data_IF_056783481979
#
_entry.id   IF_056783481979
#
_cell.length_a   1.000
_cell.length_b   1.000
_cell.length_c   1.000
_cell.angle_alpha   90.00
_cell.angle_beta   90.00
_cell.angle_gamma   90.00
#
_symmetry.space_group_name_H-M   'P 1'
#
loop_
_entity.id
_entity.type
_entity.pdbx_description
1 polymer ?
#
# COMPACT_ATOMS: atom_id res chain seq x y z
N UNK A 1 -22.92 11.87 3.36
CA UNK A 1 -21.28 11.61 3.85
C UNK A 1 -21.38 11.56 1.97
N UNK A 2 -20.50 12.60 1.46
CA UNK A 2 -20.09 12.00 -0.26
C UNK A 2 -19.01 10.89 0.06
N UNK A 3 -19.66 9.94 -0.46
CA UNK A 3 -18.84 8.39 -1.06
C UNK A 3 -17.16 9.36 -1.70
N UNK A 4 -17.36 9.63 -2.46
CA UNK A 4 -16.01 10.39 -3.65
C UNK A 4 -15.34 11.17 -2.40
N UNK A 5 -16.28 12.33 -1.46
CA UNK A 5 -14.81 12.87 -0.78
C UNK A 5 -13.80 12.20 0.14
N UNK A 6 -14.31 11.20 0.95
CA UNK A 6 -13.79 9.74 1.83
C UNK A 6 -12.75 9.45 0.69
N UNK A 7 -13.31 9.00 -0.01
CA UNK A 7 -12.66 8.33 -1.03
C UNK A 7 -11.12 8.98 -1.53
N UNK A 8 -11.47 10.55 -1.74
CA UNK A 8 -10.17 11.10 -2.04
C UNK A 8 -9.08 11.81 -0.86
N UNK A 9 -10.20 11.39 0.63
CA UNK A 9 -9.46 11.96 1.73
C UNK A 9 -8.42 10.72 1.88
N UNK A 10 -8.41 9.46 1.91
CA UNK A 10 -8.05 8.11 2.25
C UNK A 10 -6.55 7.98 1.17
N UNK A 11 -6.94 8.04 0.13
CA UNK A 11 -6.18 8.30 -1.12
C UNK A 11 -4.87 9.61 -0.59
N UNK A 12 -5.25 10.63 -0.42
CA UNK A 12 -4.60 11.57 -0.07
C UNK A 12 -3.31 11.38 1.29
N UNK A 13 -4.08 11.02 2.02
CA UNK A 13 -3.53 10.08 3.35
C UNK A 13 -2.79 9.17 3.17
N UNK A 14 -2.34 8.11 2.37
CA UNK A 14 -2.24 6.95 1.86
C UNK A 14 -0.74 8.02 0.96
N UNK A 15 -1.43 8.54 0.21
CA UNK A 15 -0.32 9.58 -0.61
C UNK A 15 1.19 10.15 0.06
N UNK A 16 0.41 10.86 1.62
CA UNK A 16 1.47 11.33 2.44
C UNK A 16 1.70 10.38 3.30
N UNK A 17 1.27 9.28 3.72
CA UNK A 17 1.93 8.18 4.09
C UNK A 17 3.44 7.50 3.32
N UNK A 18 3.32 7.12 2.36
CA UNK A 18 4.34 6.60 1.39
C UNK A 18 5.38 8.05 0.91
N UNK A 19 4.45 9.27 0.66
CA UNK A 19 5.76 10.64 0.95
C UNK A 19 7.20 10.44 2.00
N UNK A 20 6.07 10.29 3.42
CA UNK A 20 6.99 10.43 4.43
C UNK A 20 7.61 8.94 4.57
N UNK A 21 7.73 8.04 3.81
CA UNK A 21 8.47 6.47 4.31
C UNK A 21 9.61 6.52 3.04
N UNK A 22 9.21 6.79 1.93
CA UNK A 22 9.60 6.64 0.52
C UNK A 22 9.97 7.29 -0.64
N UNK A 23 9.63 9.18 0.01
CA UNK A 23 9.91 10.11 -0.64
C UNK A 23 11.05 10.02 -1.89
N UNK A 24 11.92 9.39 -1.44
CA UNK A 24 13.28 9.21 -1.98
C UNK A 24 13.14 8.22 -3.50
N UNK A 25 12.51 7.50 -3.21
CA UNK A 25 12.35 6.39 -4.11
C UNK A 25 10.71 6.36 -4.95
N UNK A 26 10.12 7.21 -4.37
CA UNK A 26 8.98 7.99 -5.35
C UNK A 26 9.68 8.65 -6.77
N UNK A 27 10.31 9.41 -5.96
CA UNK A 27 11.19 10.18 -6.76
C UNK A 27 11.88 10.10 -7.86
N UNK A 28 12.80 8.75 -7.31
CA UNK A 28 13.61 8.59 -8.44
C UNK A 28 12.33 7.55 -9.52
N UNK A 29 11.23 6.92 -9.05
CA UNK A 29 10.53 6.23 -9.84
C UNK A 29 9.78 6.85 -10.70
N UNK A 30 8.96 8.50 -10.16
CA UNK A 30 9.01 9.25 -11.57
C UNK A 30 9.77 9.91 -12.35
N UNK A 31 11.19 9.81 -12.53
CA UNK A 31 11.95 10.09 -13.48
C UNK A 31 12.48 8.91 -14.24
N UNK A 32 11.81 7.78 -14.11
CA UNK A 32 12.04 6.84 -14.42
C UNK A 32 14.14 5.97 -14.04
N UNK A 33 14.07 6.48 -12.82
CA UNK A 33 15.20 6.01 -12.41
C UNK A 33 15.03 4.76 -11.52
N UNK A 34 16.08 3.59 -11.72
CA UNK A 34 16.07 2.61 -10.71
C UNK A 34 16.10 3.27 -9.45
N UNK A 35 15.65 2.29 -8.38
CA UNK A 35 15.28 2.04 -6.96
C UNK A 35 16.96 1.61 -6.51
N UNK A 36 17.01 2.61 -5.44
CA UNK A 36 18.49 2.31 -4.60
C UNK A 36 19.19 1.04 -4.27
N UNK A 37 20.18 0.52 -3.68
CA UNK A 37 20.03 -0.89 -3.05
C UNK A 37 19.89 -0.86 -1.66
N UNK A 38 20.03 -0.01 -1.52
CA UNK A 38 20.06 0.45 0.32
C UNK A 38 18.11 0.49 0.47
N UNK A 39 17.51 0.49 -0.82
CA UNK A 39 15.76 0.98 -0.60
C UNK A 39 15.28 -0.64 0.01
N UNK A 40 14.45 -0.10 1.30
CA UNK A 40 13.43 -1.34 1.31
C UNK A 40 12.70 -1.97 0.13
N UNK A 41 12.33 -0.58 -0.95
CA UNK A 41 11.66 -1.50 -1.99
C UNK A 41 12.11 -2.03 -2.94
N UNK A 42 13.75 -1.79 -3.01
CA UNK A 42 14.77 -2.75 -3.76
C UNK A 42 14.54 -4.52 -4.15
N UNK A 43 13.59 -5.01 -2.98
CA UNK A 43 13.42 -6.31 -2.83
C UNK A 43 11.61 -7.10 -3.64
N UNK A 44 11.31 -5.70 -3.85
CA UNK A 44 9.68 -5.47 -3.97
C UNK A 44 10.03 -5.30 -5.43
N UNK A 45 8.99 -5.78 -6.44
CA UNK A 45 8.70 -5.29 -7.58
C UNK A 45 7.64 -4.33 -7.77
N UNK A 46 8.19 -2.98 -7.33
CA UNK A 46 7.19 -2.14 -7.33
C UNK A 46 6.94 -1.15 -8.19
N UNK A 47 5.36 -0.72 -8.38
CA UNK A 47 5.05 0.94 -9.33
C UNK A 47 4.70 1.99 -8.85
N UNK A 48 4.79 3.10 -9.69
CA UNK A 48 4.07 4.23 -9.21
C UNK A 48 2.80 4.27 -10.22
N UNK A 49 1.60 3.89 -9.50
CA UNK A 49 0.31 4.02 -10.41
C UNK A 49 -0.37 4.87 -9.80
N UNK A 50 -0.88 5.94 -10.42
CA UNK A 50 -1.97 7.17 -10.04
C UNK A 50 -1.23 8.10 -8.78
N UNK A 51 -0.01 8.02 -8.66
CA UNK A 51 0.77 8.79 -7.51
C UNK A 51 0.79 7.94 -6.15
N UNK A 52 0.64 6.75 -6.16
CA UNK A 52 0.60 5.73 -4.88
C UNK A 52 1.57 4.65 -5.64
N UNK A 53 2.42 4.20 -4.34
CA UNK A 53 3.43 2.94 -4.86
C UNK A 53 2.66 1.77 -4.69
N UNK A 54 2.61 0.85 -5.41
CA UNK A 54 1.94 -0.52 -5.09
C UNK A 54 2.47 -1.60 -5.91
N UNK A 55 2.55 -2.51 -5.08
CA UNK A 55 3.58 -3.67 -5.64
C UNK A 55 2.90 -4.37 -7.32
N UNK A 56 4.29 -4.85 -8.37
CA UNK A 56 3.10 -5.08 -9.29
C UNK A 56 2.95 -6.90 -9.15
N UNK A 57 1.97 -7.64 -9.02
CA UNK A 57 2.01 -8.81 -9.17
C UNK A 57 1.98 -9.52 -10.12
N UNK A 58 2.22 -10.94 -10.11
CA UNK A 58 2.16 -11.90 -11.32
C UNK A 58 0.83 -12.04 -11.36
N UNK A 59 -0.50 -11.80 -10.79
CA UNK A 59 -1.88 -12.39 -11.46
C UNK A 59 -2.04 -11.01 -12.11
N UNK A 60 -1.59 -9.93 -12.37
CA UNK A 60 -2.17 -8.98 -13.46
C UNK A 60 -3.26 -9.40 -14.52
N UNK A 61 -2.66 -10.52 -15.16
CA UNK A 61 -3.38 -11.05 -16.15
C UNK A 61 -4.75 -11.92 -16.03
N UNK A 62 -4.81 -12.02 -14.95
CA UNK A 62 -6.48 -12.82 -14.43
C UNK A 62 -7.23 -12.07 -14.66
N UNK A 63 -8.32 -12.24 -15.36
CA UNK A 63 -9.59 -11.46 -15.31
C UNK A 63 -10.42 -11.62 -14.00
N UNK A 64 -11.52 -10.60 -13.50
CA UNK A 64 -12.27 -10.74 -12.18
C UNK A 64 -12.08 -10.87 -11.63
N UNK A 65 -10.73 -10.55 -11.34
CA UNK A 65 -10.28 -9.38 -9.59
C UNK A 65 -9.90 -8.32 -10.09
N UNK A 66 -10.42 -7.87 -8.89
CA UNK A 66 -10.28 -6.14 -8.64
C UNK A 66 -8.47 -5.86 -8.75
N UNK A 67 -8.46 -4.62 -8.62
CA UNK A 67 -6.72 -3.82 -8.61
C UNK A 67 -6.43 -3.73 -7.58
N UNK A 68 -7.11 -3.70 -6.59
CA UNK A 68 -6.48 -3.38 -5.07
C UNK A 68 -5.82 -4.81 -4.95
N UNK A 69 -6.26 -5.76 -5.12
CA UNK A 69 -6.13 -7.29 -4.79
C UNK A 69 -4.57 -7.44 -5.91
N UNK A 70 -4.65 -7.30 -7.12
CA UNK A 70 -3.69 -7.45 -7.78
C UNK A 70 -2.67 -6.54 -7.84
N UNK A 71 -2.57 -5.02 -7.31
CA UNK A 71 -1.32 -4.62 -7.04
C UNK A 71 -1.84 -3.54 -5.58
N UNK A 72 -1.56 -4.60 -4.55
CA UNK A 72 -1.33 -3.54 -3.42
C UNK A 72 -0.86 -2.55 -3.01
N UNK A 73 -1.53 -1.58 -2.05
CA UNK A 73 -0.65 -0.63 -1.89
C UNK A 73 0.73 -0.70 -0.71
N UNK A 74 1.90 -0.14 -1.18
CA UNK A 74 2.77 -0.49 -0.44
C UNK A 74 3.06 0.69 1.44
N UNK A 75 2.89 0.49 1.79
CA UNK A 75 2.78 0.71 3.39
C UNK A 75 3.76 0.94 4.51
N UNK A 76 4.18 1.62 5.10
CA UNK A 76 5.56 1.29 6.05
C UNK A 76 4.93 1.05 7.25
N UNK A 77 5.45 0.07 8.00
CA UNK A 77 4.34 -0.54 9.36
C UNK A 77 4.54 0.81 10.83
N UNK A 78 5.71 1.28 10.47
CA UNK A 78 5.57 2.79 11.43
C UNK A 78 5.29 4.03 11.07
N UNK A 79 4.42 4.25 9.89
CA UNK A 79 3.67 5.79 9.67
C UNK A 79 2.61 5.03 10.47
N UNK A 80 1.81 6.27 10.91
CA UNK A 80 0.93 6.27 11.95
C UNK A 80 -0.54 5.86 10.73
N UNK A 81 -0.77 6.08 9.38
CA UNK A 81 -1.83 6.40 8.98
C UNK A 81 -1.82 4.88 8.67
N UNK A 82 -0.76 3.58 8.81
CA UNK A 82 -0.36 2.52 8.66
C UNK A 82 -1.01 1.80 9.45
N UNK A 83 -0.78 2.58 10.70
CA UNK A 83 -1.18 1.67 12.07
C UNK A 83 -2.57 1.90 12.45
N UNK A 84 -3.29 3.07 12.16
CA UNK A 84 -4.84 3.16 12.05
C UNK A 84 -5.33 2.02 10.78
N UNK A 85 -4.61 1.58 10.03
CA UNK A 85 -5.74 0.62 9.07
C UNK A 85 -5.60 -0.35 10.40
N UNK A 86 -4.31 -0.81 10.86
CA UNK A 86 -4.07 -2.03 10.97
C UNK A 86 -4.77 -1.95 12.25
N UNK A 87 -5.05 -1.36 12.84
CA UNK A 87 -6.17 -1.34 14.11
C UNK A 87 -7.62 -1.25 13.70
N UNK A 88 -8.15 -0.78 12.41
CA UNK A 88 -9.17 -0.65 12.11
C UNK A 88 -10.20 -2.21 11.69
N UNK A 89 -8.56 -3.03 11.13
CA UNK A 89 -9.06 -4.45 10.87
C UNK A 89 -8.91 -5.28 11.40
N UNK A 90 -8.22 -5.00 13.13
CA UNK A 90 -8.09 -5.75 14.11
C UNK A 90 -9.51 -5.76 14.92
N UNK A 91 -9.92 -4.30 14.91
CA UNK A 91 -11.01 -4.15 15.27
C UNK A 91 -12.05 -4.71 14.92
N UNK A 92 -12.52 -4.93 13.27
CA UNK A 92 -13.30 -5.43 12.50
C UNK A 92 -13.90 -6.98 12.57
N UNK A 93 -12.41 -7.49 12.49
CA UNK A 93 -12.64 -8.92 12.67
C UNK A 93 -12.12 -9.35 14.24
N UNK A 94 -13.06 -8.73 14.79
CA UNK A 94 -12.85 -9.03 16.36
C UNK A 94 -12.20 -9.79 17.12
N UNK A 95 -10.61 -9.02 16.86
CA UNK A 95 -9.21 -9.25 17.32
C UNK A 95 -9.12 -10.95 17.43
N UNK A 96 -9.59 -11.15 15.93
CA UNK A 96 -9.91 -12.49 15.47
C UNK A 96 -8.14 -12.84 15.41
N UNK A 97 -7.63 -14.12 14.72
CA UNK A 97 -5.93 -14.40 14.52
C UNK A 97 -5.42 -13.99 14.19
N UNK A 98 -4.29 -13.23 14.59
CA UNK A 98 -3.18 -12.01 13.33
C UNK A 98 -3.24 -12.64 11.91
N UNK A 99 -2.89 -13.73 12.01
CA UNK A 99 -2.93 -14.52 10.42
C UNK A 99 -4.27 -14.16 9.43
N UNK A 100 -5.28 -14.33 10.18
CA UNK A 100 -6.73 -13.55 9.26
C UNK A 100 -6.37 -12.18 9.31
N UNK A 101 -5.97 -11.24 10.32
CA UNK A 101 -6.65 -10.12 9.53
C UNK A 101 -5.49 -9.07 8.74
N UNK A 102 -4.01 -10.03 9.02
CA UNK A 102 -3.18 -9.52 7.84
C UNK A 102 -3.67 -10.41 6.63
N UNK A 103 -3.87 -11.45 6.36
CA UNK A 103 -4.40 -11.76 5.33
C UNK A 103 -5.43 -10.75 4.43
N UNK A 104 -6.04 -10.57 5.21
CA UNK A 104 -7.26 -9.58 4.45
C UNK A 104 -6.65 -8.22 4.60
N UNK A 105 -5.51 -7.75 5.32
CA UNK A 105 -4.96 -6.43 4.70
C UNK A 105 -4.36 -6.60 3.47
N UNK A 106 -3.33 -7.87 3.58
CA UNK A 106 -2.96 -7.92 2.03
C UNK A 106 -3.70 -8.22 0.87
N UNK A 107 -5.10 -8.05 0.83
CA UNK A 107 -5.99 -7.68 0.03
C UNK A 107 -5.85 -6.53 -1.14
N UNK A 108 -5.39 -5.71 -0.02
CA UNK A 108 -5.63 -3.98 -0.37
C UNK A 108 -4.35 -3.39 -0.22
N UNK A 109 -3.13 -3.89 0.84
CA UNK A 109 -2.10 -3.12 1.48
C UNK A 109 -0.92 -4.12 1.88
N UNK A 110 0.29 -3.88 1.40
CA UNK A 110 1.54 -4.76 1.40
C UNK A 110 2.31 -4.04 2.98
N UNK A 111 2.24 -4.27 3.82
CA UNK A 111 3.07 -3.54 4.79
C UNK A 111 4.08 -4.00 5.22
N UNK A 112 5.22 -3.47 4.88
CA UNK A 112 6.40 -3.32 5.28
C UNK A 112 6.68 -3.38 6.67
N UNK A 113 7.43 -4.11 7.27
CA UNK A 113 7.82 -3.93 8.74
C UNK A 113 9.37 -3.92 8.64
#
# INVERSE_FOLDING_TARGET
MDTELLEKAETLLLKRSQDNSFREDIKRLQQGKQLEGSSKLKRLDVVLEEGLLRLKGRIDAIQGVTREYKRPIVLESKDKTTQLIIEEFHCRFNHGNHATVMNEIRQRFWILV
#
